data_IF_150178277101
#
_entry.id   IF_150178277101
#
_cell.length_a   1.000
_cell.length_b   1.000
_cell.length_c   1.000
_cell.angle_alpha   90.00
_cell.angle_beta   90.00
_cell.angle_gamma   90.00
#
_symmetry.space_group_name_H-M   'P 1'
#
loop_
_entity.id
_entity.type
_entity.pdbx_description
1 polymer ?
#
# COMPACT_ATOMS: atom_id res chain seq x y z
N UNK A 1 20.54 0.95 27.60
CA UNK A 1 20.00 -0.24 27.04
C UNK A 1 19.10 -0.97 27.38
N UNK A 2 17.53 -0.68 27.79
CA UNK A 2 16.44 -0.84 28.26
C UNK A 2 16.63 -2.56 29.43
N UNK A 3 17.20 -3.23 28.51
CA UNK A 3 17.36 -4.99 29.07
C UNK A 3 18.86 -4.55 30.19
N UNK A 4 19.40 -3.94 30.32
CA UNK A 4 20.79 -3.36 31.00
C UNK A 4 20.11 -3.11 32.39
N UNK A 5 19.53 -2.32 31.74
CA UNK A 5 18.65 -1.00 33.29
C UNK A 5 18.00 -2.07 33.55
N UNK A 6 17.76 -3.30 32.98
CA UNK A 6 16.86 -4.60 34.11
C UNK A 6 17.47 -5.69 34.19
N UNK A 7 18.71 -5.39 34.40
CA UNK A 7 19.87 -6.73 34.80
C UNK A 7 19.28 -7.66 34.38
N UNK A 8 19.32 -7.92 33.30
CA UNK A 8 19.05 -9.00 32.26
C UNK A 8 20.02 -9.05 31.16
N UNK A 9 20.84 -9.94 31.58
CA UNK A 9 21.98 -10.37 30.55
C UNK A 9 21.48 -11.07 29.64
N UNK A 10 21.87 -10.16 28.08
CA UNK A 10 21.32 -10.29 26.63
C UNK A 10 22.39 -10.82 25.87
N UNK A 11 23.18 -12.20 25.70
CA UNK A 11 24.42 -11.93 25.32
C UNK A 11 24.54 -11.54 24.08
N UNK A 12 23.45 -11.37 23.05
CA UNK A 12 23.09 -10.48 21.60
C UNK A 12 23.47 -9.39 21.80
N UNK A 13 23.15 -8.90 22.60
CA UNK A 13 23.39 -6.92 23.13
C UNK A 13 24.91 -6.82 23.32
N UNK A 14 26.00 -7.66 23.21
CA UNK A 14 27.22 -7.44 23.05
C UNK A 14 27.81 -7.95 21.42
N UNK A 15 26.75 -8.18 20.19
CA UNK A 15 27.25 -8.53 19.41
C UNK A 15 26.77 -7.56 18.72
N UNK A 16 27.44 -7.09 18.30
CA UNK A 16 27.68 -5.44 17.51
C UNK A 16 26.75 -6.48 15.46
N UNK A 17 26.87 -7.05 15.39
CA UNK A 17 26.60 -7.65 14.15
C UNK A 17 25.24 -7.69 14.18
N UNK A 18 24.49 -8.77 15.19
CA UNK A 18 23.25 -9.17 15.53
C UNK A 18 22.53 -7.50 16.26
N UNK A 19 23.17 -6.56 16.63
CA UNK A 19 22.28 -5.42 16.70
C UNK A 19 22.37 -4.36 15.68
N UNK A 20 23.18 -4.81 14.92
CA UNK A 20 22.76 -4.34 13.17
C UNK A 20 21.81 -4.69 12.66
N UNK A 21 21.66 -5.76 12.54
CA UNK A 21 20.79 -6.52 12.45
C UNK A 21 19.43 -6.72 12.74
N UNK A 22 18.70 -6.56 14.20
CA UNK A 22 17.91 -6.08 14.82
C UNK A 22 17.72 -4.73 14.18
N UNK A 23 18.59 -3.88 13.93
CA UNK A 23 18.14 -2.61 13.90
C UNK A 23 17.61 -2.64 12.14
N UNK A 24 18.23 -3.59 11.29
CA UNK A 24 17.54 -3.02 10.09
C UNK A 24 16.04 -3.83 9.69
N UNK A 25 16.00 -5.13 11.00
CA UNK A 25 14.44 -5.18 10.96
C UNK A 25 13.72 -4.71 11.45
N UNK A 26 14.27 -3.71 12.52
CA UNK A 26 13.02 -3.04 13.56
C UNK A 26 12.68 -1.77 12.18
N UNK A 27 13.65 -1.23 11.40
CA UNK A 27 13.46 -0.38 9.81
C UNK A 27 12.62 -0.78 8.79
N UNK A 28 12.84 -2.19 8.53
CA UNK A 28 12.00 -2.75 7.53
C UNK A 28 10.85 -3.24 8.21
N UNK A 29 10.68 -3.71 9.45
CA UNK A 29 9.20 -3.56 10.18
C UNK A 29 8.63 -2.52 10.36
N UNK A 30 9.01 -1.60 10.38
CA UNK A 30 8.59 -0.46 10.50
C UNK A 30 7.58 0.28 9.39
N UNK A 31 8.31 0.08 8.16
CA UNK A 31 8.07 0.24 6.73
C UNK A 31 6.43 -0.74 6.38
N UNK A 32 6.88 -1.67 6.92
CA UNK A 32 5.59 -2.81 6.58
C UNK A 32 4.74 -2.52 7.19
N UNK A 33 4.75 -2.62 8.50
CA UNK A 33 3.46 -1.85 9.54
C UNK A 33 2.87 -0.79 9.08
N UNK A 34 3.42 0.32 8.75
CA UNK A 34 2.87 1.73 8.21
C UNK A 34 2.07 1.51 6.70
N UNK A 35 2.75 0.08 5.88
CA UNK A 35 1.80 -0.16 4.86
C UNK A 35 0.74 -0.58 5.41
N UNK A 36 1.01 -1.80 6.08
CA UNK A 36 -0.24 -2.56 6.58
C UNK A 36 -1.47 -2.05 7.07
N UNK A 37 -1.12 -0.97 8.25
CA UNK A 37 -2.13 0.43 8.64
C UNK A 37 -3.09 0.91 7.60
N UNK A 38 -2.13 1.39 6.44
CA UNK A 38 -2.71 2.04 5.21
C UNK A 38 -3.88 0.73 4.22
N UNK A 39 -3.68 -0.25 4.12
CA UNK A 39 -4.26 -1.50 3.73
C UNK A 39 -5.31 -1.96 4.64
N UNK A 40 -5.41 -1.63 6.22
CA UNK A 40 -6.26 -1.87 6.43
C UNK A 40 -7.48 -0.53 6.77
N UNK A 41 -8.41 -0.99 7.26
CA UNK A 41 -9.64 -0.22 8.01
C UNK A 41 -10.91 0.39 6.98
N UNK A 42 -12.43 0.51 7.09
CA UNK A 42 -13.00 0.97 6.53
C UNK A 42 -13.02 1.52 5.90
N UNK A 43 -13.85 0.92 4.53
CA UNK A 43 -14.30 2.10 3.25
C UNK A 43 -12.82 2.25 2.43
N UNK A 44 -11.94 1.28 2.24
CA UNK A 44 -11.03 1.34 1.82
C UNK A 44 -11.65 0.87 0.19
N UNK A 45 -11.37 1.79 -0.75
CA UNK A 45 -11.42 1.28 -2.24
C UNK A 45 -10.20 0.33 -3.12
N UNK A 46 -10.38 -0.46 -3.52
CA UNK A 46 -9.45 -1.23 -4.22
C UNK A 46 -8.59 -0.42 -4.92
N UNK A 47 -8.94 0.89 -5.17
CA UNK A 47 -7.94 1.51 -6.26
C UNK A 47 -6.90 2.45 -5.31
N UNK A 48 -7.25 2.15 -3.57
CA UNK A 48 -6.50 3.31 -2.71
C UNK A 48 -5.48 2.22 -2.61
N UNK A 49 -5.96 1.06 -2.17
CA UNK A 49 -4.86 -0.18 -1.76
C UNK A 49 -3.78 -0.29 -3.10
N UNK A 50 -4.26 -0.23 -4.13
CA UNK A 50 -3.55 -0.24 -5.41
C UNK A 50 -2.57 0.75 -5.27
N UNK A 51 -3.11 1.98 -4.77
CA UNK A 51 -1.98 3.36 -4.67
C UNK A 51 -0.84 3.20 -3.26
N UNK A 52 -1.10 2.49 -2.59
CA UNK A 52 -0.68 2.49 -1.33
C UNK A 52 0.20 1.45 -1.57
N UNK A 53 0.20 0.11 -2.14
CA UNK A 53 0.82 -0.95 -2.35
C UNK A 53 2.06 -0.37 -3.44
N UNK A 54 1.59 0.35 -4.83
CA UNK A 54 2.71 1.05 -5.79
C UNK A 54 3.41 2.07 -5.27
N UNK A 55 2.73 2.74 -4.28
CA UNK A 55 4.00 3.44 -3.88
C UNK A 55 4.80 2.87 -2.60
N UNK A 56 4.51 1.77 -2.39
CA UNK A 56 5.34 0.85 -1.69
C UNK A 56 6.28 0.77 -2.34
N UNK A 57 6.21 0.19 -3.07
CA UNK A 57 7.01 -1.05 -4.37
C UNK A 57 7.91 0.25 -4.98
N UNK A 58 7.82 1.48 -5.06
CA UNK A 58 8.79 2.83 -5.24
C UNK A 58 9.56 2.58 -4.19
N UNK A 59 8.75 3.05 -2.45
CA UNK A 59 10.02 3.20 -1.54
C UNK A 59 10.84 1.95 -1.17
N UNK A 60 10.42 1.16 -1.86
CA UNK A 60 11.39 -0.15 -1.58
C UNK A 60 12.62 -0.44 -2.56
N UNK A 61 12.55 0.63 -3.93
CA UNK A 61 13.42 0.59 -4.63
C UNK A 61 14.27 1.81 -4.28
N UNK A 62 13.96 3.13 -3.75
CA UNK A 62 14.25 3.72 -3.14
C UNK A 62 15.34 3.18 -1.89
N UNK A 63 14.65 2.45 -0.82
CA UNK A 63 15.28 2.28 0.23
C UNK A 63 16.63 0.99 -0.26
N UNK A 64 16.57 0.67 -1.05
CA UNK A 64 17.62 -0.05 -1.86
C UNK A 64 18.49 0.38 -2.32
N UNK A 65 18.48 1.94 -3.10
CA UNK A 65 19.17 2.26 -3.81
C UNK A 65 20.16 3.07 -2.52
N UNK A 66 19.72 3.85 -1.59
CA UNK A 66 19.75 4.67 -0.63
C UNK A 66 20.68 3.71 0.35
N UNK A 67 20.65 2.54 0.84
CA UNK A 67 21.44 1.72 1.98
C UNK A 67 22.57 1.33 0.67
N UNK A 68 22.42 0.82 -0.69
CA UNK A 68 23.45 0.42 -1.50
C UNK A 68 24.21 1.86 -1.71
N UNK A 69 24.26 3.32 -1.37
CA UNK A 69 24.89 4.62 -1.26
C UNK A 69 25.31 4.79 -0.06
N UNK A 70 25.19 3.97 1.22
CA UNK A 70 25.43 4.23 2.18
C UNK A 70 24.19 5.51 3.00
N UNK A 71 23.31 5.85 2.16
CA UNK A 71 22.46 6.87 2.94
C UNK A 71 21.80 6.22 3.91
N UNK A 72 21.46 6.89 4.95
CA UNK A 72 20.56 6.07 6.22
C UNK A 72 19.75 7.19 6.53
N UNK A 73 18.73 7.39 5.73
CA UNK A 73 18.25 8.64 6.45
C UNK A 73 17.22 8.15 6.78
N UNK A 74 16.57 7.14 6.29
CA UNK A 74 15.51 6.48 6.17
C UNK A 74 15.66 4.89 7.39
N UNK A 75 16.80 4.76 7.59
CA UNK A 75 17.04 3.72 8.61
C UNK A 75 17.55 4.09 9.94
N UNK A 76 16.33 4.85 10.56
CA UNK A 76 16.85 5.35 12.01
C UNK A 76 17.42 4.85 12.96
N UNK A 77 16.70 3.24 13.00
CA UNK A 77 18.19 2.31 14.36
C UNK A 77 19.15 2.00 13.32
N UNK A 78 19.23 1.38 11.92
CA UNK A 78 20.82 1.27 11.39
C UNK A 78 22.07 2.30 11.71
N UNK A 79 20.86 3.72 11.45
CA UNK A 79 22.09 4.64 11.56
C UNK A 79 22.62 5.19 13.31
N UNK A 80 21.44 4.70 13.86
CA UNK A 80 22.24 4.50 15.59
C UNK A 80 22.93 3.68 16.03
N UNK A 81 22.70 2.52 14.85
CA UNK A 81 23.39 1.46 15.86
C UNK A 81 24.81 1.45 14.98
N UNK A 82 25.21 1.92 13.92
CA UNK A 82 26.42 2.12 13.16
C UNK A 82 27.91 3.33 14.20
N UNK A 83 27.78 3.93 15.29
CA UNK A 83 28.47 4.70 15.87
C UNK A 83 29.76 3.71 16.07
N UNK A 84 29.77 2.28 15.80
CA UNK A 84 30.54 1.58 16.35
C UNK A 84 31.36 1.06 15.39
N UNK A 85 32.90 0.64 15.19
CA UNK A 85 33.90 0.61 14.35
C UNK A 85 33.77 -0.92 13.84
N UNK A 86 32.94 -1.12 12.72
CA UNK A 86 32.54 -1.72 11.78
C UNK A 86 32.57 -3.22 11.50
N UNK A 87 31.40 -3.69 11.08
CA UNK A 87 30.61 -4.68 10.35
C UNK A 87 29.87 -4.29 8.70
N UNK A 88 29.51 -3.39 9.22
CA UNK A 88 28.81 -2.60 8.05
C UNK A 88 29.12 -2.96 6.38
N UNK A 89 29.91 -2.75 6.12
CA UNK A 89 30.07 -3.72 4.65
C UNK A 89 30.45 -5.26 4.41
N UNK A 90 29.96 -6.17 5.44
CA UNK A 90 30.27 -7.36 5.57
C UNK A 90 28.59 -7.65 5.33
N UNK A 91 27.95 -6.87 6.33
CA UNK A 91 26.37 -7.32 6.47
C UNK A 91 25.61 -6.56 5.23
N UNK A 92 25.91 -5.58 4.95
CA UNK A 92 25.30 -4.93 3.99
C UNK A 92 24.52 -5.27 2.22
N UNK A 93 25.60 -6.49 2.07
CA UNK A 93 25.56 -7.46 0.97
C UNK A 93 23.54 -8.32 0.74
N UNK A 94 23.45 -8.58 2.99
CA UNK A 94 22.86 -9.27 2.81
C UNK A 94 20.95 -8.41 3.02
N UNK A 95 21.41 -7.33 3.63
CA UNK A 95 20.12 -6.44 3.44
C UNK A 95 20.27 -5.97 2.42
N UNK A 96 20.40 -5.63 1.47
CA UNK A 96 20.19 -6.04 0.38
C UNK A 96 19.48 -6.95 -0.94
N UNK A 97 20.38 -8.17 -0.39
CA UNK A 97 19.18 -9.24 -0.82
C UNK A 97 17.76 -9.19 -0.15
N UNK A 98 17.82 -8.90 1.10
CA UNK A 98 16.60 -9.25 1.88
C UNK A 98 15.54 -8.20 0.82
N UNK A 99 16.03 -6.79 0.70
CA UNK A 99 15.11 -5.40 0.36
C UNK A 99 14.64 -6.30 -1.22
N UNK A 100 15.54 -7.26 -2.17
CA UNK A 100 15.41 -7.28 -3.39
C UNK A 100 14.52 -8.43 -3.07
N UNK A 101 14.59 -9.67 -2.08
CA UNK A 101 13.57 -10.67 -2.15
C UNK A 101 12.06 -9.74 -1.64
N UNK A 102 12.02 -8.50 -1.10
CA UNK A 102 11.02 -7.93 -0.48
C UNK A 102 10.02 -7.65 -1.89
N UNK A 103 10.91 -6.74 -2.47
CA UNK A 103 10.49 -6.12 -4.08
C UNK A 103 9.80 -7.03 -4.76
N UNK A 104 10.72 -8.49 -5.04
CA UNK A 104 10.04 -9.65 -5.28
C UNK A 104 8.68 -10.16 -5.10
N UNK A 105 8.84 -10.15 -3.73
CA UNK A 105 7.56 -10.98 -3.24
C UNK A 105 6.31 -10.05 -3.99
N UNK A 106 6.38 -8.62 -3.39
CA UNK A 106 5.16 -7.21 -3.44
C UNK A 106 4.89 -7.50 -5.50
N UNK A 107 5.85 -7.44 -5.91
CA UNK A 107 5.64 -7.94 -7.40
C UNK A 107 4.72 -9.07 -8.07
N UNK A 108 4.86 -10.04 -7.46
CA UNK A 108 4.97 -11.38 -7.55
C UNK A 108 2.99 -11.18 -6.99
N UNK A 109 3.41 -11.18 -5.51
CA UNK A 109 2.04 -11.08 -5.03
C UNK A 109 0.53 -10.13 -5.38
N UNK A 110 1.30 -8.92 -5.86
CA UNK A 110 0.53 -7.58 -6.38
C UNK A 110 0.04 -8.29 -7.97
N UNK A 111 0.85 -8.74 -8.84
CA UNK A 111 0.82 -9.05 -9.82
C UNK A 111 -0.47 -8.70 -11.02
N UNK A 112 -1.32 -9.42 -10.23
CA UNK A 112 -3.14 -8.79 -10.58
C UNK A 112 -3.53 -7.80 -10.33
N UNK A 113 -2.78 -6.94 -9.98
CA UNK A 113 -3.48 -5.57 -9.82
C UNK A 113 -3.02 -4.63 -11.05
N UNK A 114 -1.27 -4.96 -11.59
CA UNK A 114 -1.03 -4.35 -12.79
C UNK A 114 -1.78 -5.18 -14.08
N UNK A 115 -2.82 -6.36 -13.62
CA UNK A 115 -3.63 -6.74 -15.15
C UNK A 115 -4.32 -5.64 -15.17
N UNK A 116 -5.06 -4.74 -14.19
CA UNK A 116 -5.97 -4.32 -14.00
C UNK A 116 -5.75 -2.81 -14.14
N UNK A 117 -4.47 -2.28 -14.04
CA UNK A 117 -3.71 -0.60 -13.98
C UNK A 117 -4.77 0.00 -14.95
N UNK A 118 -4.89 -0.01 -16.17
CA UNK A 118 -5.76 1.17 -16.84
C UNK A 118 -7.03 1.11 -16.57
N UNK A 119 -7.82 -0.06 -15.84
CA UNK A 119 -9.18 0.25 -15.36
C UNK A 119 -9.01 1.26 -13.79
N UNK A 120 -8.41 1.09 -13.02
CA UNK A 120 -7.76 1.03 -11.90
C UNK A 120 -7.81 3.22 -11.96
N UNK A 121 -7.07 3.46 -13.40
CA UNK A 121 -6.78 4.77 -13.42
C UNK A 121 -7.86 5.23 -14.45
N UNK A 122 -8.86 4.99 -14.76
CA UNK A 122 -9.63 5.23 -15.39
C UNK A 122 -10.76 5.55 -13.92
N UNK A 123 -10.83 4.50 -13.46
CA UNK A 123 -11.52 4.76 -11.81
C UNK A 123 -11.12 6.13 -11.27
N UNK A 124 -9.68 6.32 -10.97
CA UNK A 124 -9.20 7.06 -10.26
C UNK A 124 -9.48 8.93 -10.77
N UNK A 125 -9.46 8.83 -11.88
CA UNK A 125 -9.55 9.96 -12.62
C UNK A 125 -9.99 9.75 -14.15
N UNK A 126 -11.26 9.50 -14.75
CA UNK A 126 -11.60 9.61 -15.81
C UNK A 126 -11.22 10.59 -16.99
N UNK A 127 -10.65 11.84 -16.27
CA UNK A 127 -10.98 13.00 -16.74
C UNK A 127 -9.32 13.18 -17.17
N UNK A 128 -8.42 12.28 -17.24
CA UNK A 128 -6.78 12.34 -17.59
C UNK A 128 -6.42 10.64 -18.44
N UNK A 129 -7.48 9.80 -18.25
CA UNK A 129 -6.46 8.73 -19.05
C UNK A 129 -6.52 8.92 -20.69
N UNK A 130 -5.89 8.52 -21.25
CA UNK A 130 -5.83 8.29 -23.00
C UNK A 130 -7.20 7.15 -23.21
N UNK A 131 -7.51 7.85 -24.02
CA UNK A 131 -8.96 7.03 -24.40
C UNK A 131 -8.63 5.64 -25.28
N UNK A 132 -7.18 5.89 -26.00
CA UNK A 132 -6.62 4.82 -26.58
C UNK A 132 -6.51 3.21 -25.53
N UNK A 133 -6.24 3.88 -24.22
CA UNK A 133 -6.21 2.72 -23.10
C UNK A 133 -7.89 2.45 -22.07
N UNK A 134 -8.74 2.87 -23.06
CA UNK A 134 -10.09 2.71 -22.64
C UNK A 134 -10.78 1.61 -23.37
N UNK A 135 -11.58 0.27 -22.79
CA UNK A 135 -11.99 -0.29 -23.44
C UNK A 135 -13.42 0.56 -24.12
N UNK A 136 -13.29 -0.06 -25.86
CA UNK A 136 -14.45 0.38 -26.96
C UNK A 136 -16.00 0.86 -26.52
N UNK A 137 -16.56 0.18 -25.26
CA UNK A 137 -17.47 -0.02 -25.04
C UNK A 137 -17.84 1.39 -24.24
N UNK A 138 -16.94 1.69 -23.46
CA UNK A 138 -16.78 3.25 -22.49
C UNK A 138 -16.53 4.05 -23.47
N UNK A 139 -15.33 4.21 -24.62
CA UNK A 139 -14.45 5.18 -25.10
C UNK A 139 -15.78 6.93 -25.08
N UNK A 140 -16.88 6.59 -25.91
CA UNK A 140 -17.83 7.44 -26.47
C UNK A 140 -17.87 8.22 -24.85
N UNK A 141 -18.77 7.63 -23.61
CA UNK A 141 -18.69 8.09 -22.77
C UNK A 141 -17.66 8.32 -21.86
N UNK A 142 -16.32 8.11 -21.75
CA UNK A 142 -15.28 8.62 -21.54
C UNK A 142 -14.88 10.13 -21.83
N UNK A 143 -15.07 10.01 -23.59
CA UNK A 143 -14.74 11.53 -24.35
C UNK A 143 -15.83 12.74 -24.20
N UNK A 144 -17.65 12.09 -23.71
CA UNK A 144 -18.26 13.61 -23.29
C UNK A 144 -17.81 14.13 -22.16
N UNK A 145 -17.25 12.60 -21.24
CA UNK A 145 -16.92 13.19 -19.61
C UNK A 145 -15.59 13.61 -19.56
N UNK A 146 -14.94 13.71 -20.35
CA UNK A 146 -13.71 14.26 -20.45
C UNK A 146 -13.92 16.27 -20.56
N UNK A 147 -14.90 15.94 -21.59
CA UNK A 147 -15.23 17.47 -21.98
C UNK A 147 -16.12 18.02 -21.01
N UNK A 148 -17.21 17.73 -20.55
CA UNK A 148 -17.69 18.11 -19.07
C UNK A 148 -17.00 18.96 -18.28
N UNK A 149 -16.91 20.59 -18.29
CA UNK A 149 -16.41 20.98 -17.36
C UNK A 149 -17.62 20.99 -15.75
N UNK A 150 -18.70 21.30 -16.14
CA UNK A 150 -19.48 21.00 -14.90
C UNK A 150 -19.19 19.58 -14.28
N UNK A 151 -19.10 18.51 -14.25
CA UNK A 151 -19.04 17.46 -13.68
C UNK A 151 -17.27 17.52 -13.23
N UNK A 152 -16.55 17.77 -14.40
CA UNK A 152 -15.05 17.99 -13.75
C UNK A 152 -15.09 18.81 -12.48
N UNK A 153 -15.65 20.35 -12.43
CA UNK A 153 -15.57 20.96 -11.00
C UNK A 153 -16.00 20.01 -10.03
N UNK A 154 -17.54 19.35 -10.13
CA UNK A 154 -18.00 18.19 -9.27
C UNK A 154 -16.98 17.08 -8.44
N UNK A 155 -16.04 16.37 -10.06
CA UNK A 155 -15.06 15.83 -9.46
C UNK A 155 -14.17 16.03 -8.91
N UNK A 156 -13.70 17.34 -8.68
CA UNK A 156 -12.71 18.16 -7.80
C UNK A 156 -12.99 18.12 -6.44
N UNK A 157 -14.29 18.74 -6.51
CA UNK A 157 -14.77 18.63 -5.08
C UNK A 157 -15.74 17.42 -4.19
N UNK A 158 -15.92 16.94 -4.71
CA UNK A 158 -16.52 15.25 -4.33
C UNK A 158 -15.52 15.12 -3.29
N UNK A 159 -15.86 14.03 -2.37
CA UNK A 159 -15.76 14.12 -0.99
C UNK A 159 -14.47 12.38 -1.31
N UNK A 160 -15.48 11.65 -2.56
CA UNK A 160 -14.57 10.28 -2.51
C UNK A 160 -15.33 9.98 -4.29
N UNK A 161 -14.79 8.91 -4.35
CA UNK A 161 -14.59 8.39 -6.40
C UNK A 161 -16.58 7.92 -5.77
N UNK A 162 -16.93 7.09 -4.80
CA UNK A 162 -18.74 6.31 -5.21
C UNK A 162 -19.82 7.57 -5.57
N UNK A 163 -18.87 8.67 -4.72
CA UNK A 163 -20.06 9.84 -4.48
C UNK A 163 -20.41 10.38 -6.03
N UNK A 164 -19.30 10.53 -6.47
CA UNK A 164 -19.48 11.25 -7.83
C UNK A 164 -19.63 10.19 -8.93
N UNK A 165 -18.93 9.43 -8.93
CA UNK A 165 -19.74 8.23 -9.92
C UNK A 165 -21.63 8.35 -9.61
N UNK A 166 -21.94 7.84 -8.49
CA UNK A 166 -23.11 7.89 -8.17
C UNK A 166 -24.19 9.22 -8.46
N UNK A 167 -23.60 10.48 -8.69
CA UNK A 167 -24.45 11.78 -9.24
C UNK A 167 -23.91 11.78 -10.93
N UNK A 168 -23.43 10.87 -11.78
CA UNK A 168 -23.25 10.68 -13.14
C UNK A 168 -24.61 10.18 -13.81
N UNK A 169 -25.36 11.24 -14.51
CA UNK A 169 -26.41 10.93 -15.29
C UNK A 169 -26.79 9.76 -15.95
N UNK A 170 -27.54 8.61 -15.94
CA UNK A 170 -27.72 7.36 -16.00
C UNK A 170 -27.81 7.11 -18.02
N UNK A 171 -28.58 8.52 -18.03
CA UNK A 171 -29.42 8.85 -19.66
C UNK A 171 -27.56 9.24 -19.91
N UNK A 172 -26.48 9.37 -19.69
CA UNK A 172 -25.74 9.93 -20.43
C UNK A 172 -24.32 8.96 -19.79
N UNK A 173 -24.32 8.15 -18.86
CA UNK A 173 -22.94 7.77 -18.65
C UNK A 173 -23.52 6.39 -18.03
N UNK A 174 -24.24 5.72 -18.74
CA UNK A 174 -24.52 4.38 -18.04
C UNK A 174 -23.39 3.13 -18.26
N UNK A 175 -22.64 3.34 -19.14
CA UNK A 175 -21.13 2.15 -18.68
C UNK A 175 -20.17 2.31 -18.21
N UNK A 176 -20.06 4.10 -17.69
CA UNK A 176 -19.11 4.48 -16.32
C UNK A 176 -20.04 3.97 -15.02
N UNK A 177 -20.91 4.51 -15.03
CA UNK A 177 -21.59 3.99 -13.79
C UNK A 177 -21.52 2.50 -13.27
N UNK A 178 -21.93 1.72 -14.75
CA UNK A 178 -21.62 -0.15 -14.70
C UNK A 178 -20.29 -0.18 -13.91
N UNK A 179 -19.28 0.40 -14.85
CA UNK A 179 -17.91 0.09 -14.69
C UNK A 179 -17.29 0.34 -13.45
N UNK A 180 -18.31 1.48 -12.96
CA UNK A 180 -17.24 1.93 -11.31
C UNK A 180 -18.11 1.53 -10.31
N UNK A 181 -19.15 1.05 -10.24
CA UNK A 181 -19.78 0.21 -9.40
C UNK A 181 -19.14 -1.19 -9.36
N UNK A 182 -18.97 -2.08 -10.07
CA UNK A 182 -18.01 -3.31 -10.37
C UNK A 182 -16.48 -2.64 -9.69
N UNK A 183 -16.19 -1.64 -9.96
CA UNK A 183 -14.91 -1.37 -8.67
C UNK A 183 -15.26 -0.89 -7.41
N UNK A 184 -15.86 -0.44 -7.32
CA UNK A 184 -16.65 -0.09 -5.87
C UNK A 184 -16.46 -1.45 -4.81
N UNK A 185 -17.83 -2.25 -5.48
CA UNK A 185 -18.52 -3.33 -5.25
C UNK A 185 -17.43 -4.45 -4.71
N UNK A 186 -15.89 -4.48 -5.75
CA UNK A 186 -14.34 -5.02 -5.43
C UNK A 186 -13.61 -5.16 -3.65
N UNK A 187 -13.88 -6.26 -3.09
CA UNK A 187 -13.47 -6.05 -1.80
C UNK A 187 -11.84 -6.52 -1.83
N UNK A 188 -11.44 -5.02 -1.51
CA UNK A 188 -9.94 -4.96 -1.46
C UNK A 188 -8.78 -5.77 -0.29
N UNK A 189 -9.88 -6.04 0.90
CA UNK A 189 -9.09 -6.85 1.63
C UNK A 189 -9.91 -7.80 2.43
N UNK A 190 -9.45 -8.39 3.11
CA UNK A 190 -10.33 -9.79 4.04
C UNK A 190 -10.96 -8.58 5.27
N UNK A 191 -10.62 -7.47 5.67
CA UNK A 191 -11.20 -6.60 6.71
C UNK A 191 -12.03 -6.44 7.25
N UNK A 192 -13.68 -6.42 6.19
CA UNK A 192 -14.79 -7.01 6.38
C UNK A 192 -15.11 -8.26 6.76
N UNK A 193 -14.43 -9.32 6.11
CA UNK A 193 -14.67 -10.58 6.26
C UNK A 193 -13.99 -10.92 8.27
N UNK A 194 -12.63 -10.27 8.21
CA UNK A 194 -12.67 -10.20 9.84
C UNK A 194 -13.18 -9.52 10.75
N UNK A 195 -14.15 -8.57 10.59
CA UNK A 195 -14.54 -7.85 11.56
C UNK A 195 -15.52 -8.48 11.86
N UNK A 196 -16.79 -9.56 10.67
CA UNK A 196 -17.69 -9.99 10.55
C UNK A 196 -17.07 -11.17 11.44
N UNK A 197 -16.35 -11.87 11.63
CA UNK A 197 -15.79 -13.12 12.40
C UNK A 197 -15.60 -12.82 13.30
N UNK A 198 -14.72 -11.87 13.78
CA UNK A 198 -14.44 -10.71 14.82
C UNK A 198 -15.75 -11.08 15.77
N UNK A 199 -17.20 -10.46 15.22
CA UNK A 199 -18.29 -9.70 15.72
C UNK A 199 -18.86 -11.56 16.09
N UNK A 200 -19.07 -12.24 15.62
CA UNK A 200 -20.02 -13.45 15.40
C UNK A 200 -18.87 -14.19 16.23
N UNK A 201 -17.38 -14.55 16.59
CA UNK A 201 -16.56 -15.08 17.61
C UNK A 201 -17.27 -14.12 19.05
N UNK A 202 -17.07 -13.12 19.40
CA UNK A 202 -18.02 -12.34 20.61
C UNK A 202 -18.88 -12.29 20.87
N UNK A 203 -20.07 -12.56 19.83
CA UNK A 203 -21.32 -13.38 20.27
C UNK A 203 -21.80 -14.24 20.31
N UNK A 204 -20.19 -15.35 19.79
CA UNK A 204 -20.79 -16.64 20.36
C UNK A 204 -20.13 -17.11 21.70
N UNK A 205 -19.27 -16.28 21.97
CA UNK A 205 -18.68 -16.16 23.64
C UNK A 205 -19.26 -15.39 24.70
N UNK A 206 -20.43 -14.65 24.28
CA UNK A 206 -21.18 -14.06 25.02
C UNK A 206 -22.66 -14.97 25.46
N UNK A 207 -23.31 -15.48 23.96
CA UNK A 207 -24.46 -16.20 24.13
C UNK A 207 -24.37 -17.70 23.69
N UNK A 208 -22.96 -18.37 24.26
CA UNK A 208 -23.34 -19.52 24.45
C UNK A 208 -23.80 -20.08 25.50
N UNK A 209 -24.56 -21.10 25.66
CA UNK A 209 -24.50 -21.57 26.94
C UNK A 209 -23.88 -22.17 27.81
#
# INVERSE_FOLDING_TARGET
MFMNEKNKIVSELSDEAWILELAFLTDITTFLNELNIKLQGKGKLLSDMYTDIKSFQVKLKLLYKNLDQNILYHFSCCKSAIEIPLQWDLIKPQFLNIIEQLKNEFSTRFNDFYKYDKEIKLFQNPFQVDINNVKNNLQMEVIELQNDEVLKNYFREATSLPQFYSCLPISTFPGIRQFSQKLIAAFASTYICEQIFSIVKYRKAHFAP
#
